data_IF_933385102027
#
_entry.id   IF_933385102027
#
_cell.length_a   1.000
_cell.length_b   1.000
_cell.length_c   1.000
_cell.angle_alpha   90.00
_cell.angle_beta   90.00
_cell.angle_gamma   90.00
#
_symmetry.space_group_name_H-M   'P 1'
#
loop_
_entity.id
_entity.type
_entity.pdbx_description
1 polymer ?
#
# COMPACT_ATOMS: atom_id res chain seq x y z
N UNK A 1 -20.78 4.84 0.06
CA UNK A 1 -20.14 5.14 0.99
C UNK A 1 -19.33 4.06 1.81
N UNK A 2 -20.52 3.34 1.86
CA UNK A 2 -20.69 2.02 2.56
C UNK A 2 -19.38 1.14 2.56
N UNK A 3 -19.24 0.63 1.33
CA UNK A 3 -17.97 0.09 0.94
C UNK A 3 -16.29 0.48 1.16
N UNK A 4 -16.30 2.09 1.68
CA UNK A 4 -15.10 2.54 2.34
C UNK A 4 -14.68 2.09 3.38
N UNK A 5 -15.83 2.26 3.89
CA UNK A 5 -16.42 2.17 5.67
C UNK A 5 -15.95 0.47 5.97
N UNK A 6 -16.40 -0.23 4.85
CA UNK A 6 -16.26 -2.04 4.78
C UNK A 6 -14.95 -2.25 5.15
N UNK A 7 -13.91 -1.39 3.71
CA UNK A 7 -12.85 -1.32 4.05
C UNK A 7 -11.89 -0.96 4.77
N UNK A 8 -11.99 0.10 5.46
CA UNK A 8 -12.07 0.74 6.66
C UNK A 8 -11.94 0.17 7.82
N UNK A 9 -12.87 -0.91 8.02
CA UNK A 9 -12.94 -2.13 9.37
C UNK A 9 -12.82 -3.10 9.00
N UNK A 10 -12.16 -3.47 7.85
CA UNK A 10 -11.35 -5.09 7.47
C UNK A 10 -10.33 -5.88 8.01
N UNK A 11 -9.98 -6.78 7.53
CA UNK A 11 -8.84 -7.41 8.36
C UNK A 11 -7.37 -6.80 7.63
N UNK A 12 -7.81 -6.29 6.29
CA UNK A 12 -6.58 -5.50 5.68
C UNK A 12 -5.78 -4.12 6.52
N UNK A 13 -6.61 -3.82 7.15
CA UNK A 13 -6.47 -2.65 8.02
C UNK A 13 -5.80 -2.56 9.31
N UNK A 14 -6.04 -3.85 10.00
CA UNK A 14 -5.56 -4.84 11.05
C UNK A 14 -4.55 -4.92 10.80
N UNK A 15 -3.74 -5.70 9.67
CA UNK A 15 -2.74 -6.44 9.06
C UNK A 15 -1.79 -5.12 9.22
N UNK A 16 -2.26 -3.95 8.83
CA UNK A 16 -1.87 -2.64 8.39
C UNK A 16 -1.31 -2.09 9.48
N UNK A 17 -1.91 -2.14 10.45
CA UNK A 17 -1.67 -1.20 11.68
C UNK A 17 -0.93 -2.13 12.56
N UNK A 18 -0.87 -3.72 12.31
CA UNK A 18 -0.21 -4.23 13.28
C UNK A 18 1.70 -4.41 12.42
N UNK A 19 1.76 -4.21 11.49
CA UNK A 19 3.03 -3.88 10.56
C UNK A 19 3.45 -2.30 11.06
N UNK A 20 2.65 -1.77 11.19
CA UNK A 20 2.99 -0.30 11.42
C UNK A 20 3.78 0.01 13.16
N UNK A 21 2.75 -0.99 13.80
CA UNK A 21 3.34 -0.88 15.38
C UNK A 21 4.47 -1.94 15.04
N UNK A 22 5.10 -2.73 14.34
CA UNK A 22 5.73 -3.54 14.45
C UNK A 22 7.10 -3.64 13.51
N UNK A 23 8.44 -2.63 14.10
CA UNK A 23 9.52 -2.35 13.23
C UNK A 23 9.92 -3.83 12.65
N UNK A 24 9.98 -4.87 13.21
CA UNK A 24 10.49 -6.01 12.67
C UNK A 24 9.67 -6.27 11.62
N UNK A 25 8.07 -6.60 11.35
CA UNK A 25 7.44 -6.85 10.18
C UNK A 25 7.92 -5.62 9.30
N UNK A 26 7.84 -5.00 9.31
CA UNK A 26 8.31 -3.53 8.16
C UNK A 26 9.60 -3.78 7.35
N UNK A 27 10.69 -4.10 8.46
CA UNK A 27 12.10 -4.72 8.01
C UNK A 27 12.12 -5.83 7.28
N UNK A 28 11.27 -7.05 8.06
CA UNK A 28 11.43 -8.18 7.06
C UNK A 28 10.34 -8.00 5.44
N UNK A 29 9.59 -7.20 5.19
CA UNK A 29 9.15 -6.59 4.13
C UNK A 29 9.50 -6.07 3.02
N UNK A 30 10.41 -5.29 3.21
CA UNK A 30 10.99 -4.26 2.82
C UNK A 30 11.85 -4.88 1.56
N UNK A 31 12.90 -6.05 2.33
CA UNK A 31 13.81 -6.91 1.08
C UNK A 31 12.16 -7.46 0.31
N UNK A 32 11.17 -8.38 0.80
CA UNK A 32 10.63 -8.79 -0.52
C UNK A 32 10.05 -7.73 -1.40
N UNK A 33 9.80 -6.66 -1.05
CA UNK A 33 9.10 -5.58 -1.99
C UNK A 33 9.94 -5.55 -3.19
N UNK A 34 11.64 -5.03 -2.76
CA UNK A 34 12.29 -4.77 -2.77
C UNK A 34 12.55 -5.81 -4.30
N UNK A 35 13.23 -7.35 -3.84
CA UNK A 35 12.98 -8.09 -4.40
C UNK A 35 11.69 -8.01 -5.80
N UNK A 36 10.49 -8.33 -4.96
CA UNK A 36 9.34 -8.22 -6.05
C UNK A 36 9.22 -7.32 -7.09
N UNK A 37 9.79 -5.73 -6.82
CA UNK A 37 9.69 -4.51 -7.55
C UNK A 37 11.22 -5.02 -8.76
N UNK A 38 12.14 -6.06 -8.90
CA UNK A 38 12.90 -6.19 -9.76
C UNK A 38 12.55 -7.23 -10.31
N UNK A 39 11.22 -7.63 -10.29
CA UNK A 39 10.89 -8.54 -11.59
C UNK A 39 10.56 -8.06 -12.70
N UNK A 40 10.56 -8.77 -14.10
CA UNK A 40 10.59 -8.67 -14.96
C UNK A 40 8.80 -8.81 -15.60
N UNK A 41 8.55 -6.93 -15.94
CA UNK A 41 6.63 -7.09 -16.28
C UNK A 41 6.54 -6.11 -15.61
N UNK A 42 7.19 -5.61 -14.58
CA UNK A 42 6.14 -4.31 -13.67
C UNK A 42 6.75 -3.05 -14.12
N UNK A 43 7.27 -2.61 -15.58
CA UNK A 43 7.72 -1.88 -15.93
C UNK A 43 6.50 -0.52 -15.68
N UNK A 44 5.30 -0.64 -16.05
CA UNK A 44 4.14 -0.11 -15.93
C UNK A 44 3.93 0.73 -14.10
N UNK A 45 4.42 0.02 -13.28
CA UNK A 45 4.21 0.25 -11.92
C UNK A 45 5.15 0.14 -10.89
N UNK A 46 6.32 0.32 -11.65
CA UNK A 46 7.69 -0.14 -11.03
C UNK A 46 8.03 1.20 -10.11
N UNK A 47 7.37 2.62 -10.86
CA UNK A 47 8.26 3.83 -10.39
C UNK A 47 7.12 4.02 -8.85
N UNK A 48 5.71 3.27 -9.01
CA UNK A 48 4.95 3.92 -7.82
C UNK A 48 4.90 3.35 -6.67
N UNK A 49 5.88 1.62 -7.29
CA UNK A 49 6.13 0.86 -6.11
C UNK A 49 7.25 1.45 -5.33
N UNK A 50 8.17 1.64 -6.38
CA UNK A 50 9.68 2.24 -5.55
C UNK A 50 9.25 3.97 -4.61
N UNK A 51 8.16 4.48 -5.34
CA UNK A 51 7.66 5.31 -4.42
C UNK A 51 7.17 5.17 -2.97
N UNK A 52 6.43 3.98 -3.31
CA UNK A 52 5.71 3.51 -1.90
C UNK A 52 6.40 3.00 -0.94
N UNK A 53 7.66 1.66 -1.52
CA UNK A 53 8.91 1.39 -0.84
C UNK A 53 9.26 2.78 0.20
N UNK A 54 9.79 3.62 -0.57
CA UNK A 54 10.72 4.67 0.13
C UNK A 54 9.96 5.39 0.90
N UNK A 55 8.86 5.70 0.58
CA UNK A 55 7.60 6.22 1.91
C UNK A 55 7.75 5.28 3.26
N UNK A 56 6.68 4.11 2.84
CA UNK A 56 7.50 3.02 4.40
C UNK A 56 8.92 3.26 4.74
N UNK A 57 9.46 3.03 4.05
CA UNK A 57 11.34 3.21 4.62
C UNK A 57 10.77 4.35 5.51
N UNK A 58 11.12 5.59 4.78
CA UNK A 58 11.14 6.79 5.43
C UNK A 58 10.30 7.06 6.91
N UNK A 59 9.20 6.82 6.44
CA UNK A 59 8.13 6.73 8.03
C UNK A 59 8.91 5.72 8.62
N UNK A 60 9.04 4.48 8.54
CA UNK A 60 9.81 3.57 9.40
C UNK A 60 10.84 3.89 10.30
N UNK A 61 11.82 4.70 9.44
CA UNK A 61 12.98 5.00 10.06
C UNK A 61 12.68 6.75 11.15
N UNK A 62 11.33 7.23 10.94
CA UNK A 62 11.62 8.19 11.20
C UNK A 62 11.57 9.65 10.39
N UNK A 63 12.19 9.50 9.39
CA UNK A 63 12.79 10.37 8.75
C UNK A 63 11.70 10.76 7.83
N UNK A 64 10.48 10.78 7.45
CA UNK A 64 9.18 11.02 6.89
C UNK A 64 7.79 11.25 8.20
N UNK A 65 7.69 12.46 8.60
CA UNK A 65 6.86 12.70 9.70
C UNK A 65 5.13 13.41 9.64
N UNK A 66 5.77 13.61 8.18
CA UNK A 66 4.45 14.53 7.70
C UNK A 66 3.12 13.71 7.06
N UNK A 67 2.61 13.08 7.46
CA UNK A 67 1.71 11.47 6.75
C UNK A 67 0.64 11.84 7.67
N UNK A 68 -0.44 11.77 6.43
CA UNK A 68 -1.67 11.08 6.99
C UNK A 68 -1.62 9.45 7.40
N UNK A 69 -2.08 9.19 8.54
CA UNK A 69 -2.53 8.12 9.61
C UNK A 69 -2.56 7.04 8.55
N UNK A 70 -4.00 7.69 8.01
CA UNK A 70 -5.34 6.26 7.06
C UNK A 70 -4.45 6.06 5.91
N UNK A 71 -3.84 7.40 5.50
CA UNK A 71 -3.50 6.96 4.00
C UNK A 71 -2.24 5.88 4.12
N UNK A 72 -1.45 6.04 4.94
CA UNK A 72 0.07 5.38 5.33
C UNK A 72 -0.46 3.74 5.36
N UNK A 73 -1.85 3.50 6.30
CA UNK A 73 -2.17 2.40 6.34
C UNK A 73 -3.04 1.75 4.96
N UNK A 74 -3.22 2.75 3.89
CA UNK A 74 -4.17 2.14 2.96
C UNK A 74 -3.19 2.01 1.96
N UNK A 75 -1.73 2.72 1.97
CA UNK A 75 -0.11 2.11 1.37
C UNK A 75 0.27 0.64 1.55
N UNK A 76 0.08 0.84 3.16
CA UNK A 76 0.43 -0.54 3.64
C UNK A 76 -0.04 -1.70 3.22
N UNK A 77 -1.57 -1.43 3.21
CA UNK A 77 -2.61 -2.37 2.93
C UNK A 77 -2.03 -3.12 1.17
N UNK A 78 -2.26 -1.91 0.79
CA UNK A 78 -1.92 -2.34 -1.21
C UNK A 78 -0.51 -2.84 -0.92
N UNK A 79 0.87 -2.19 -0.69
CA UNK A 79 1.76 -3.27 -0.49
C UNK A 79 1.93 -4.83 0.28
N UNK A 80 1.39 -4.78 1.46
CA UNK A 80 1.06 -6.09 1.42
C UNK A 80 0.53 -6.95 0.59
N UNK A 81 -0.78 -6.49 -0.32
CA UNK A 81 -1.41 -7.02 -1.05
C UNK A 81 -0.89 -7.78 -1.84
N UNK A 82 0.16 -6.58 -2.75
CA UNK A 82 1.00 -7.16 -3.65
C UNK A 82 2.28 -8.09 -3.65
N UNK A 83 2.58 -7.99 -2.33
CA UNK A 83 3.98 -8.89 -2.07
C UNK A 83 3.28 -10.13 -1.39
N UNK A 84 2.13 -10.05 -1.22
CA UNK A 84 1.25 -11.57 -0.50
C UNK A 84 1.63 -13.09 -1.39
N UNK A 85 2.83 -13.54 -1.56
CA UNK A 85 2.72 -14.97 -2.32
C UNK A 85 1.20 -15.26 -2.15
N UNK A 86 0.50 -15.44 -1.53
CA UNK A 86 -0.80 -15.99 -1.34
C UNK A 86 -2.04 -15.08 -2.27
N UNK A 87 -1.70 -14.16 -2.56
CA UNK A 87 -3.18 -13.09 -2.58
C UNK A 87 -2.96 -12.32 -4.52
N UNK A 88 -1.85 -13.07 -5.46
CA UNK A 88 -2.17 -12.86 -6.71
C UNK A 88 -3.39 -13.37 -7.51
N UNK A 89 -4.42 -13.77 -6.44
CA UNK A 89 -5.65 -14.62 -6.40
C UNK A 89 -6.59 -13.34 -6.79
N UNK A 90 -7.05 -12.76 -8.19
CA UNK A 90 -8.46 -12.04 -8.28
C UNK A 90 -9.56 -12.52 -8.10
N UNK A 91 -9.64 -12.66 -6.71
CA UNK A 91 -11.16 -13.49 -6.34
C UNK A 91 -12.24 -12.34 -7.29
N UNK A 92 -12.03 -12.56 -8.37
CA UNK A 92 -13.18 -12.55 -9.59
C UNK A 92 -14.42 -13.26 -8.83
N UNK A 93 -14.91 -13.06 -8.12
CA UNK A 93 -16.32 -14.03 -7.85
C UNK A 93 -17.42 -13.49 -8.56
N UNK A 94 -17.55 -14.35 -9.56
CA UNK A 94 -18.73 -14.24 -10.04
C UNK A 94 -19.85 -13.77 -10.02
N UNK A 95 -20.13 -12.10 -9.68
CA UNK A 95 -21.19 -11.62 -9.63
C UNK A 95 -21.20 -10.04 -8.66
N UNK A 96 -19.86 -9.59 -8.75
CA UNK A 96 -19.74 -8.24 -8.29
C UNK A 96 -18.43 -7.16 -7.99
N UNK A 97 -17.94 -7.46 -9.59
CA UNK A 97 -16.78 -6.30 -10.04
C UNK A 97 -17.28 -5.02 -9.45
N UNK A 98 -18.47 -4.34 -9.55
CA UNK A 98 -18.59 -3.11 -9.62
C UNK A 98 -18.26 -2.59 -7.98
N UNK A 99 -18.14 -3.23 -6.80
CA UNK A 99 -18.08 -2.72 -5.71
C UNK A 99 -16.92 -2.68 -4.97
N UNK A 100 -15.78 -3.47 -5.48
CA UNK A 100 -14.46 -3.50 -5.26
C UNK A 100 -13.36 -2.35 -6.26
N UNK A 101 -13.91 -2.47 -7.14
CA UNK A 101 -13.44 -1.24 -8.18
C UNK A 101 -13.41 0.00 -7.84
N UNK A 102 -14.08 0.37 -7.13
CA UNK A 102 -14.88 1.45 -6.07
C UNK A 102 -13.55 1.61 -4.87
N UNK A 103 -13.83 0.72 -4.08
CA UNK A 103 -12.58 0.77 -3.29
C UNK A 103 -11.36 1.18 -3.62
N UNK A 104 -10.69 0.28 -4.42
CA UNK A 104 -9.41 -0.19 -5.26
C UNK A 104 -9.22 1.30 -5.88
N UNK A 105 -10.05 1.97 -7.01
CA UNK A 105 -10.01 3.12 -7.40
C UNK A 105 -10.02 4.48 -6.31
N UNK A 106 -10.52 4.32 -5.52
CA UNK A 106 -10.74 5.48 -3.95
C UNK A 106 -9.39 4.94 -3.24
N UNK A 107 -8.73 3.96 -2.81
CA UNK A 107 -7.67 3.71 -2.56
C UNK A 107 -6.37 4.02 -2.98
N UNK A 108 -6.46 4.00 -4.35
CA UNK A 108 -5.12 4.54 -5.46
C UNK A 108 -5.31 6.16 -5.84
N UNK A 109 -6.35 6.47 -5.67
CA UNK A 109 -6.81 8.46 -5.20
C UNK A 109 -6.13 8.32 -4.11
N UNK A 110 -6.29 8.09 -2.65
CA UNK A 110 -5.72 8.72 -1.33
C UNK A 110 -4.10 8.19 -1.53
N UNK A 111 -3.43 7.15 -2.13
CA UNK A 111 -2.46 7.09 -1.83
C UNK A 111 -1.75 7.72 -2.89
N UNK A 112 -2.34 8.29 -4.22
CA UNK A 112 -1.51 8.80 -5.41
C UNK A 112 -1.44 10.50 -4.25
N UNK A 113 -2.55 10.53 -4.02
CA UNK A 113 -2.20 12.28 -3.13
C UNK A 113 -1.27 12.76 -2.06
N UNK A 114 -1.09 11.19 -1.08
CA UNK A 114 -0.10 10.98 -0.36
C UNK A 114 1.31 11.22 -0.68
N UNK A 115 1.28 9.92 -1.79
CA UNK A 115 2.39 9.79 -2.50
C UNK A 115 3.21 11.00 -3.19
N UNK A 116 2.08 11.80 -4.04
CA UNK A 116 3.09 13.22 -4.06
C UNK A 116 3.05 14.25 -3.41
N UNK A 117 2.42 14.37 -2.00
CA UNK A 117 2.99 15.36 -0.95
C UNK A 117 4.17 14.41 -0.05
N UNK A 118 4.84 13.32 -0.49
CA UNK A 118 6.08 12.47 -0.52
C UNK A 118 7.12 13.03 -1.28
N UNK A 119 6.74 13.01 -2.31
CA UNK A 119 7.21 13.09 -3.35
C UNK A 119 8.24 14.31 -3.79
N UNK A 120 7.06 15.46 -3.49
CA UNK A 120 7.46 17.23 -2.84
C UNK A 120 8.72 16.90 -1.75
N UNK A 121 8.34 16.45 -0.65
CA UNK A 121 9.14 16.15 0.56
C UNK A 121 10.60 15.68 0.02
N UNK A 122 10.28 14.83 -0.43
CA UNK A 122 11.74 13.85 -1.02
C UNK A 122 12.22 14.28 -1.91
N UNK A 123 11.51 15.41 -3.07
CA UNK A 123 12.70 16.39 -4.42
C UNK A 123 12.84 15.26 -5.78
N UNK A 124 11.79 14.20 -5.38
CA UNK A 124 12.16 13.29 -6.57
C UNK A 124 10.69 12.82 -7.65
#
# INVERSE_FOLDING_TARGET
MKYVDDFLNSSWMVKAKEYLSNPQKISKMLPLLKEYISKEGLSKVKDILCLMYSYIKDVATGEYKNYDTTRLLIILAALIYVVSPLDLVPDFVPGGLIDDATIVGWAFKEAAEELERYRIWKGC
#
